data_IF_444122594398
#
_entry.id   IF_444122594398
#
_cell.length_a   1.000
_cell.length_b   1.000
_cell.length_c   1.000
_cell.angle_alpha   90.00
_cell.angle_beta   90.00
_cell.angle_gamma   90.00
#
_symmetry.space_group_name_H-M   'P 1'
#
loop_
_entity.id
_entity.type
_entity.pdbx_description
1 polymer ?
#
# COMPACT_ATOMS: atom_id res chain seq x y z
N UNK A 1 12.36 -11.52 3.89
CA UNK A 1 11.94 -11.58 2.38
C UNK A 1 11.33 -10.23 1.94
N UNK A 2 11.62 -10.01 0.35
CA UNK A 2 11.58 -9.19 0.01
C UNK A 2 9.76 -8.29 0.21
N UNK A 3 8.83 -9.51 0.04
CA UNK A 3 7.71 -9.49 -0.23
C UNK A 3 7.21 -8.78 1.47
N UNK A 4 7.69 -9.52 2.52
CA UNK A 4 7.09 -9.02 3.84
C UNK A 4 7.60 -7.72 3.97
N UNK A 5 9.05 -7.38 3.57
CA UNK A 5 9.36 -5.56 3.67
C UNK A 5 9.00 -4.81 3.04
N UNK A 6 8.63 -5.14 1.90
CA UNK A 6 7.93 -4.41 0.99
C UNK A 6 6.17 -3.98 1.54
N UNK A 7 5.62 -4.68 1.98
CA UNK A 7 4.32 -4.49 2.35
C UNK A 7 3.85 -3.71 4.06
N UNK A 8 5.17 -4.22 4.71
CA UNK A 8 5.76 -3.45 6.44
C UNK A 8 6.12 -1.95 6.00
N UNK A 9 6.98 -2.09 4.77
CA UNK A 9 6.98 -0.40 4.42
C UNK A 9 6.33 0.30 4.33
N UNK A 10 5.32 0.17 3.55
CA UNK A 10 3.98 0.53 2.90
C UNK A 10 3.52 0.84 3.71
N UNK A 11 2.84 0.27 5.50
CA UNK A 11 2.31 0.42 6.28
C UNK A 11 3.15 1.49 6.79
N UNK A 12 4.74 1.75 6.82
CA UNK A 12 5.60 2.65 7.60
C UNK A 12 5.54 4.30 7.10
N UNK A 13 5.31 3.71 5.46
CA UNK A 13 4.59 5.41 4.61
C UNK A 13 3.03 5.66 4.89
N UNK A 14 2.35 5.00 5.21
CA UNK A 14 1.27 5.40 5.50
C UNK A 14 1.05 6.35 6.87
N UNK A 15 1.71 5.57 7.94
CA UNK A 15 1.69 6.04 9.30
C UNK A 15 2.50 7.20 9.38
N UNK A 16 3.38 7.60 8.26
CA UNK A 16 4.52 8.95 8.61
C UNK A 16 3.42 10.04 7.37
N UNK A 17 2.22 9.61 6.49
CA UNK A 17 1.94 10.24 5.67
C UNK A 17 0.44 10.69 6.43
N UNK A 18 -0.36 9.86 7.14
CA UNK A 18 -1.17 10.49 8.09
C UNK A 18 -0.69 11.55 9.57
N UNK A 19 0.63 11.34 10.04
CA UNK A 19 1.03 12.06 10.95
C UNK A 19 1.59 13.22 10.32
N UNK A 20 2.21 13.38 9.11
CA UNK A 20 2.37 14.75 8.61
C UNK A 20 1.40 15.88 7.99
N UNK A 21 0.23 14.77 7.80
CA UNK A 21 -0.44 15.26 6.99
C UNK A 21 -1.69 16.05 8.65
N UNK A 22 -1.51 15.26 9.69
CA UNK A 22 -2.73 15.84 10.69
C UNK A 22 -1.64 17.42 11.25
N UNK A 23 -0.17 17.10 11.41
CA UNK A 23 0.64 18.48 11.68
C UNK A 23 0.39 18.95 10.87
N UNK A 24 0.52 18.76 9.55
CA UNK A 24 0.21 20.21 8.67
C UNK A 24 -0.98 20.86 8.95
N UNK A 25 -2.10 20.34 9.16
CA UNK A 25 -3.03 21.01 9.07
C UNK A 25 -3.82 21.39 10.76
N UNK A 26 -3.06 20.87 11.56
CA UNK A 26 -3.70 20.65 12.68
C UNK A 26 -4.50 20.28 13.18
N UNK A 27 -4.51 19.20 12.80
CA UNK A 27 -5.73 18.24 13.51
C UNK A 27 -5.04 16.90 14.04
N UNK A 28 -3.81 17.20 14.61
CA UNK A 28 -3.36 16.33 15.44
C UNK A 28 -4.24 14.95 16.68
N UNK A 29 -4.97 16.17 17.28
CA UNK A 29 -5.80 15.43 18.36
C UNK A 29 -7.05 15.33 17.76
N UNK A 30 -7.81 15.36 16.20
CA UNK A 30 -8.80 14.83 15.92
C UNK A 30 -8.84 13.88 15.59
N UNK A 31 -9.48 12.33 15.85
CA UNK A 31 -9.45 10.90 15.50
C UNK A 31 -10.56 11.00 14.77
N UNK A 32 -11.35 11.82 14.56
CA UNK A 32 -12.02 11.79 12.94
C UNK A 32 -11.20 11.84 11.95
N UNK A 33 -10.50 12.91 11.96
CA UNK A 33 -9.48 13.35 10.59
C UNK A 33 -8.57 12.03 10.47
N UNK A 34 -7.99 11.53 11.65
CA UNK A 34 -7.35 10.62 11.26
C UNK A 34 -7.64 9.43 10.85
N UNK A 35 -8.86 9.11 11.22
CA UNK A 35 -9.55 7.99 11.40
C UNK A 35 -9.82 7.76 9.34
N UNK A 36 -10.07 8.86 8.73
CA UNK A 36 -10.19 9.20 7.21
C UNK A 36 -9.04 9.18 6.78
N UNK A 37 -7.89 9.65 7.20
CA UNK A 37 -6.51 9.31 6.50
C UNK A 37 -5.92 7.94 6.36
N UNK A 38 -6.18 7.42 7.59
CA UNK A 38 -5.90 6.00 7.53
C UNK A 38 -6.89 4.93 6.20
N UNK A 39 -8.08 5.61 6.45
CA UNK A 39 -9.41 5.05 5.27
C UNK A 39 -8.76 5.44 4.10
N UNK A 40 -8.27 6.56 3.19
CA UNK A 40 -8.06 7.38 2.09
C UNK A 40 -7.03 6.54 1.59
N UNK A 41 -5.54 6.69 2.84
CA UNK A 41 -4.27 6.27 2.44
C UNK A 41 -4.41 4.45 2.03
N UNK A 42 -5.46 3.58 2.83
CA UNK A 42 -5.76 2.38 2.52
C UNK A 42 -5.83 2.03 1.31
N UNK A 43 -7.57 2.60 0.93
CA UNK A 43 -7.79 2.56 -0.65
C UNK A 43 -7.31 2.80 -1.30
N UNK A 44 -6.35 4.24 -1.50
CA UNK A 44 -5.58 4.57 -2.29
C UNK A 44 -4.43 3.39 -2.61
N UNK A 45 -3.51 2.52 -1.51
CA UNK A 45 -2.51 1.70 -2.03
C UNK A 45 -3.46 0.26 -2.31
N UNK A 46 -4.17 0.11 -2.14
CA UNK A 46 -4.95 -0.94 -3.05
C UNK A 46 -5.68 -0.56 -4.65
N UNK A 47 -5.78 0.61 -4.39
CA UNK A 47 -6.30 0.86 -5.61
C UNK A 47 -5.04 0.89 -6.47
N UNK A 48 -3.93 1.28 -6.07
CA UNK A 48 -2.45 0.92 -7.25
C UNK A 48 -2.28 -0.51 -7.06
N UNK A 49 -2.32 -1.31 -5.77
CA UNK A 49 -2.15 -2.95 -6.00
C UNK A 49 -2.99 -3.55 -6.80
N UNK A 50 -4.40 -3.29 -6.86
CA UNK A 50 -5.34 -3.71 -8.22
C UNK A 50 -4.40 -3.01 -9.52
N UNK A 51 -4.49 -2.33 -9.77
CA UNK A 51 -4.06 -1.77 -10.78
C UNK A 51 -2.80 -2.30 -11.36
N UNK A 52 -1.64 -2.78 -10.62
CA UNK A 52 -0.89 -4.03 -10.31
C UNK A 52 -1.15 -5.56 -11.22
N UNK A 53 -1.93 -5.70 -10.23
CA UNK A 53 -2.63 -7.08 -10.63
C UNK A 53 -3.48 -7.19 -11.74
N UNK A 54 -3.92 -6.12 -12.40
CA UNK A 54 -4.17 -6.40 -13.60
C UNK A 54 -5.79 -6.11 -13.56
N UNK A 55 -5.86 -5.12 -12.32
CA UNK A 55 -8.24 -5.05 -12.09
C UNK A 55 -8.62 -4.01 -12.67
N UNK A 56 -7.26 -3.05 -13.28
CA UNK A 56 -8.46 -1.54 -12.97
C UNK A 56 -8.36 -1.28 -14.76
N UNK A 57 -8.74 -0.16 -15.37
CA UNK A 57 -9.01 0.06 -16.33
C UNK A 57 -7.42 0.39 -17.21
N UNK A 58 -6.32 0.58 -16.50
CA UNK A 58 -4.87 0.56 -16.93
C UNK A 58 -4.99 -0.44 -17.76
N UNK A 59 -4.64 -1.95 -17.37
CA UNK A 59 -4.40 -2.81 -18.10
C UNK A 59 -4.86 -3.92 -17.32
N UNK A 60 -5.50 -5.43 -18.37
CA UNK A 60 -5.83 -6.53 -17.87
C UNK A 60 -4.51 -7.21 -17.44
N UNK A 61 -3.55 -7.25 -17.85
CA UNK A 61 -2.07 -7.79 -18.18
C UNK A 61 -1.48 -7.89 -16.17
N UNK A 62 -1.27 -9.01 -15.87
CA UNK A 62 -0.87 -9.26 -14.15
C UNK A 62 0.26 -8.34 -13.99
N UNK A 63 0.71 -7.54 -13.37
CA UNK A 63 2.49 -7.23 -13.69
C UNK A 63 2.99 -7.84 -11.87
N UNK A 64 4.41 -7.10 -11.97
CA UNK A 64 4.85 -7.71 -10.97
C UNK A 64 6.13 -6.76 -10.59
N UNK A 65 6.75 -6.80 -9.82
CA UNK A 65 7.64 -5.78 -9.06
C UNK A 65 9.14 -6.50 -9.02
N UNK A 66 10.34 -6.16 -9.65
CA UNK A 66 11.52 -6.94 -9.28
C UNK A 66 12.66 -6.00 -9.02
N UNK A 67 13.38 -6.27 -7.86
CA UNK A 67 14.11 -5.67 -7.61
C UNK A 67 15.40 -5.95 -9.11
N UNK A 68 15.76 -4.45 -9.47
CA UNK A 68 16.73 -5.10 -10.85
C UNK A 68 18.08 -5.38 -10.73
N UNK A 69 18.48 -5.15 -9.49
CA UNK A 69 20.28 -5.28 -9.19
C UNK A 69 20.15 -6.86 -8.60
N UNK A 70 19.08 -7.45 -7.78
CA UNK A 70 18.79 -9.06 -7.38
C UNK A 70 17.94 -9.99 -8.56
N UNK A 71 17.24 -9.63 -9.14
CA UNK A 71 16.50 -10.05 -9.67
C UNK A 71 14.93 -11.04 -8.68
N UNK A 72 14.84 -9.88 -7.86
CA UNK A 72 14.21 -10.96 -6.63
C UNK A 72 12.86 -10.26 -6.83
N UNK A 73 11.79 -10.96 -7.16
CA UNK A 73 10.54 -10.66 -7.32
C UNK A 73 9.64 -10.35 -6.35
N UNK A 74 8.85 -9.15 -6.01
CA UNK A 74 8.02 -9.34 -5.30
C UNK A 74 6.55 -9.61 -5.02
N UNK A 75 6.41 -10.56 -5.98
CA UNK A 75 5.65 -11.41 -6.10
C UNK A 75 6.24 -13.22 -5.89
N UNK A 76 6.16 -13.37 -4.87
CA UNK A 76 6.87 -15.56 -4.27
C UNK A 76 5.91 -16.01 -5.26
N UNK A 77 4.93 -15.93 -5.76
CA UNK A 77 4.68 -17.02 -6.77
C UNK A 77 3.42 -15.74 -7.71
N UNK A 78 3.28 -16.48 -9.29
CA UNK A 78 2.21 -15.63 -9.58
C UNK A 78 1.29 -15.45 -9.86
N UNK A 79 0.64 -16.51 -8.60
CA UNK A 79 -0.53 -16.78 -8.22
C UNK A 79 -1.12 -15.09 -6.99
N UNK A 80 0.05 -14.71 -6.30
CA UNK A 80 -0.21 -13.76 -5.75
C UNK A 80 -1.03 -12.69 -5.95
N UNK A 81 -1.74 -12.20 -5.09
CA UNK A 81 -2.18 -10.91 -5.57
C UNK A 81 -1.91 -9.96 -4.62
N UNK A 82 -1.70 -8.74 -5.09
CA UNK A 82 -0.63 -7.83 -4.21
C UNK A 82 -1.80 -7.09 -3.35
N UNK A 83 -2.91 -6.95 -4.14
CA UNK A 83 -3.71 -5.90 -2.82
C UNK A 83 -4.30 -6.85 -1.71
N UNK A 84 -4.59 -7.87 -2.18
CA UNK A 84 -4.88 -8.94 -1.01
C UNK A 84 -3.86 -8.71 0.71
N UNK A 85 -2.61 -8.80 -0.24
CA UNK A 85 -1.32 -8.59 1.21
C UNK A 85 -1.52 -7.41 2.03
N UNK A 86 -2.40 -5.95 1.91
CA UNK A 86 -2.20 -4.69 2.47
C UNK A 86 -3.33 -5.00 3.98
N UNK A 87 -4.35 -6.42 3.30
CA UNK A 87 -5.19 -6.14 4.45
C UNK A 87 -4.73 -6.94 6.15
N UNK A 88 -5.04 -6.49 6.94
CA UNK A 88 -3.86 -6.74 8.70
C UNK A 88 -2.81 -6.13 8.41
N UNK A 89 -1.89 -5.55 7.54
CA UNK A 89 -0.59 -4.56 7.36
C UNK A 89 -0.78 -3.18 7.82
N UNK A 90 -1.65 -2.98 6.41
CA UNK A 90 -1.91 -1.02 6.97
C UNK A 90 -3.16 -0.79 7.66
N UNK A 91 -3.61 0.17 8.31
CA UNK A 91 -4.32 0.12 8.73
C UNK A 91 -5.84 1.15 8.12
N UNK A 92 -6.81 0.56 8.16
CA UNK A 92 -8.01 1.23 7.28
C UNK A 92 -8.91 1.47 8.04
#
# INVERSE_FOLDING_TARGET
DMQKKFFKHIADIQETCVEVCLIKHKKYDDNEAREMLYDITYEFAVEIMEMIDGYSGYSQDKHDIINTVTGEHLKENPSIELHDQLDGIMKS
#
